data_IF_730503200728
#
_entry.id   IF_730503200728
#
_cell.length_a   1.000
_cell.length_b   1.000
_cell.length_c   1.000
_cell.angle_alpha   90.00
_cell.angle_beta   90.00
_cell.angle_gamma   90.00
#
_symmetry.space_group_name_H-M   'P 1'
#
loop_
_entity.id
_entity.type
_entity.pdbx_description
1 polymer ?
#
# COMPACT_ATOMS: atom_id res chain seq x y z
N UNK A 1 20.35 30.13 44.50
CA UNK A 1 19.54 30.86 43.12
C UNK A 1 20.35 31.01 41.94
N UNK A 2 19.50 31.48 40.72
CA UNK A 2 20.42 31.30 39.24
C UNK A 2 20.32 30.02 38.42
N UNK A 3 18.89 29.71 37.85
CA UNK A 3 18.90 29.14 36.94
C UNK A 3 19.41 29.02 35.36
N UNK A 4 19.29 28.27 34.54
CA UNK A 4 18.93 28.63 33.12
C UNK A 4 19.75 27.40 32.20
N UNK A 5 18.86 27.68 30.92
CA UNK A 5 19.53 26.66 29.63
C UNK A 5 18.77 25.09 29.80
N UNK A 6 18.31 24.96 28.87
CA UNK A 6 17.78 25.19 27.97
C UNK A 6 17.19 23.98 26.98
N UNK A 7 15.79 24.23 26.38
CA UNK A 7 14.94 23.33 25.78
C UNK A 7 16.20 22.23 24.13
N UNK A 8 16.77 21.03 24.76
CA UNK A 8 17.31 19.91 24.11
C UNK A 8 16.30 18.98 23.37
N UNK A 9 14.95 19.42 23.03
CA UNK A 9 14.24 18.64 22.13
C UNK A 9 15.32 17.45 21.12
N UNK A 10 15.21 16.17 21.38
CA UNK A 10 16.05 15.55 20.63
C UNK A 10 15.48 15.81 18.93
N UNK A 11 15.89 16.40 18.30
CA UNK A 11 15.48 16.35 16.64
C UNK A 11 15.85 15.60 16.03
N UNK A 12 14.58 14.77 15.42
CA UNK A 12 14.45 13.38 14.88
C UNK A 12 15.79 12.51 14.55
N UNK A 13 16.60 12.10 15.10
CA UNK A 13 17.92 11.24 14.52
C UNK A 13 16.90 10.16 14.17
N UNK A 14 16.93 9.90 13.25
CA UNK A 14 16.45 8.84 12.27
C UNK A 14 17.64 8.26 12.00
N UNK A 15 18.29 7.87 12.91
CA UNK A 15 19.51 6.99 12.62
C UNK A 15 19.33 5.43 12.78
N UNK A 16 19.46 4.55 11.90
CA UNK A 16 19.48 3.33 11.75
C UNK A 16 19.69 1.94 12.64
N UNK A 17 18.73 2.28 13.63
CA UNK A 17 18.46 1.26 14.62
C UNK A 17 18.02 -0.22 14.42
N UNK A 18 18.13 -0.86 13.16
CA UNK A 18 17.74 -2.25 13.69
C UNK A 18 17.76 -2.86 14.48
N UNK A 19 16.46 -2.70 14.66
CA UNK A 19 15.47 -3.36 15.97
C UNK A 19 16.12 -4.92 16.24
N UNK A 20 17.14 -6.07 16.90
CA UNK A 20 17.24 -7.18 17.35
C UNK A 20 15.70 -8.09 16.21
N UNK A 21 15.65 -8.86 15.55
CA UNK A 21 14.68 -9.64 15.34
C UNK A 21 13.70 -10.10 16.53
N UNK A 22 12.59 -9.55 16.53
CA UNK A 22 11.48 -10.18 17.85
C UNK A 22 11.50 -8.95 18.63
N UNK A 23 12.36 -7.58 18.58
CA UNK A 23 11.73 -6.57 19.96
C UNK A 23 11.52 -5.53 18.84
N UNK A 24 11.39 -5.84 17.92
CA UNK A 24 11.35 -4.52 16.90
C UNK A 24 9.46 -3.72 17.46
N UNK A 25 8.80 -3.03 18.33
CA UNK A 25 7.52 -2.81 18.57
C UNK A 25 6.76 -2.67 17.23
N UNK A 26 5.44 -3.31 16.67
CA UNK A 26 4.86 -3.33 16.00
C UNK A 26 4.26 -1.70 16.14
N UNK A 27 4.49 -0.77 15.47
CA UNK A 27 4.43 0.34 14.96
C UNK A 27 3.01 0.66 14.60
N UNK A 28 2.38 1.21 15.20
CA UNK A 28 0.95 1.43 14.87
C UNK A 28 0.64 2.47 13.73
N UNK A 29 0.18 1.81 12.75
CA UNK A 29 0.58 2.73 11.44
C UNK A 29 0.23 4.10 11.46
N UNK A 30 0.49 5.05 11.28
CA UNK A 30 0.42 6.36 11.24
C UNK A 30 -0.94 6.86 9.95
N UNK A 31 -1.86 6.29 10.23
CA UNK A 31 -3.37 7.12 9.65
C UNK A 31 -3.38 8.50 9.44
N UNK A 32 -2.44 9.30 9.70
CA UNK A 32 -2.85 10.53 10.03
C UNK A 32 -2.42 11.76 8.67
N UNK A 33 -1.84 11.03 7.44
CA UNK A 33 -1.96 11.64 6.38
C UNK A 33 -2.54 11.15 5.18
N UNK A 34 -3.51 11.39 4.08
CA UNK A 34 -4.28 10.90 2.94
C UNK A 34 -3.00 9.94 2.36
N UNK A 35 -3.89 8.59 2.25
CA UNK A 35 -2.99 7.64 1.69
C UNK A 35 -3.50 7.28 -0.04
N UNK A 36 -3.06 6.42 -0.94
CA UNK A 36 -3.48 5.86 -2.25
C UNK A 36 -2.75 4.48 -2.11
N UNK A 37 -3.68 3.68 -2.09
CA UNK A 37 -3.24 2.46 -2.53
C UNK A 37 -3.62 2.03 -4.01
N UNK A 38 -2.18 1.24 -4.38
CA UNK A 38 -2.15 0.89 -6.18
C UNK A 38 -2.66 -1.04 -5.76
N UNK A 39 -3.70 -1.03 -6.52
CA UNK A 39 -3.92 -2.36 -6.70
C UNK A 39 -3.42 -2.90 -7.91
N UNK A 40 -2.96 -4.04 -8.56
CA UNK A 40 -2.41 -4.66 -9.59
C UNK A 40 -2.80 -5.80 -10.34
N UNK A 41 -3.44 -6.35 -11.03
CA UNK A 41 -3.05 -7.87 -11.43
C UNK A 41 -2.89 -8.02 -13.00
N UNK A 42 -1.64 -9.16 -12.95
CA UNK A 42 -1.54 -9.62 -14.22
C UNK A 42 -2.01 -10.70 -14.85
N UNK A 43 -2.17 -10.87 -15.74
CA UNK A 43 -1.59 -12.25 -16.63
C UNK A 43 -1.21 -12.63 -17.49
N UNK A 44 -0.01 -13.06 -17.57
CA UNK A 44 1.43 -13.20 -18.30
C UNK A 44 0.79 -14.07 -19.61
N UNK A 45 -0.21 -14.85 -19.26
CA UNK A 45 -0.32 -15.75 -20.35
C UNK A 45 -0.91 -15.31 -21.59
N UNK A 46 -2.27 -14.09 -21.05
CA UNK A 46 -2.64 -13.14 -22.15
C UNK A 46 -2.12 -11.52 -22.23
N UNK A 47 -1.14 -11.45 -21.76
CA UNK A 47 -0.40 -9.93 -21.78
C UNK A 47 -0.85 -8.85 -21.22
N UNK A 48 -1.50 -9.46 -20.57
CA UNK A 48 -2.89 -8.29 -20.07
C UNK A 48 -2.51 -8.18 -18.53
N UNK A 49 -3.07 -6.88 -18.03
CA UNK A 49 -3.17 -6.25 -16.82
C UNK A 49 -4.04 -5.26 -16.49
N UNK A 50 -4.82 -5.57 -14.62
CA UNK A 50 -5.55 -4.31 -14.38
C UNK A 50 -4.61 -3.87 -13.60
N UNK A 51 -5.05 -1.82 -12.92
CA UNK A 51 -4.52 -1.66 -12.06
C UNK A 51 -5.54 -0.74 -11.74
N UNK A 52 -5.77 -0.34 -10.36
CA UNK A 52 -6.64 0.59 -9.71
C UNK A 52 -5.98 1.38 -8.36
N UNK A 53 -6.04 2.73 -8.46
CA UNK A 53 -5.60 3.30 -7.65
C UNK A 53 -6.96 4.22 -6.19
N UNK A 54 -6.86 3.61 -5.24
CA UNK A 54 -8.39 4.00 -4.55
C UNK A 54 -7.54 4.62 -3.14
N UNK A 55 -8.50 5.26 -2.07
CA UNK A 55 -7.74 5.86 -1.08
C UNK A 55 -8.23 5.08 0.05
N UNK A 56 -8.81 3.60 -0.21
CA UNK A 56 -8.36 3.03 1.00
C UNK A 56 -8.02 1.25 0.99
N UNK A 57 -7.26 0.69 1.72
CA UNK A 57 -7.57 -0.92 1.29
C UNK A 57 -8.35 -1.54 2.35
N UNK A 58 -9.41 -1.94 2.12
CA UNK A 58 -10.66 -2.33 2.29
C UNK A 58 -11.13 -3.87 1.54
N UNK A 59 -12.23 -4.66 2.54
CA UNK A 59 -12.90 -5.40 1.29
C UNK A 59 -13.60 -4.78 -0.16
N UNK A 60 -14.52 -3.50 0.27
CA UNK A 60 -15.26 -2.73 -1.00
C UNK A 60 -14.08 -2.65 -2.40
N UNK A 61 -12.70 -1.88 -1.44
CA UNK A 61 -11.67 -2.06 -2.63
C UNK A 61 -11.53 -3.22 -3.42
N UNK A 62 -11.19 -4.34 -2.49
CA UNK A 62 -10.56 -4.97 -3.37
C UNK A 62 -12.02 -5.88 -4.53
N UNK A 63 -12.95 -5.71 -3.43
CA UNK A 63 -13.83 -6.29 -5.05
C UNK A 63 -13.97 -5.60 -5.73
N UNK A 64 -14.08 -4.22 -6.14
CA UNK A 64 -13.89 -3.87 -6.74
C UNK A 64 -12.55 -3.86 -7.83
N UNK A 65 -11.18 -4.20 -7.28
CA UNK A 65 -9.93 -4.52 -8.25
C UNK A 65 -10.65 -6.13 -8.68
N UNK A 66 -10.77 -6.70 -8.24
CA UNK A 66 -11.48 -8.02 -9.36
C UNK A 66 -12.17 -7.91 -9.69
N UNK A 67 -13.41 -6.85 -10.02
CA UNK A 67 -14.45 -6.67 -10.96
C UNK A 67 -13.48 -6.54 -11.97
N UNK A 68 -12.78 -5.05 -11.69
CA UNK A 68 -12.13 -4.68 -13.01
C UNK A 68 -11.20 -5.50 -13.61
N UNK A 69 -10.14 -6.65 -12.73
CA UNK A 69 -9.26 -8.01 -13.30
C UNK A 69 -10.17 -8.73 -14.09
N UNK A 70 -11.25 -9.07 -13.46
CA UNK A 70 -12.07 -9.84 -14.30
C UNK A 70 -12.46 -9.37 -15.65
N UNK A 71 -12.90 -8.21 -15.53
CA UNK A 71 -13.41 -7.13 -16.91
C UNK A 71 -12.37 -7.32 -18.02
N UNK A 72 -11.27 -7.15 -17.12
CA UNK A 72 -9.78 -6.71 -18.34
C UNK A 72 -9.11 -8.43 -18.97
N UNK A 73 -8.99 -9.49 -17.67
CA UNK A 73 -8.33 -10.58 -18.01
C UNK A 73 -9.74 -11.56 -18.84
N UNK A 74 -10.73 -11.94 -18.36
CA UNK A 74 -11.79 -12.79 -18.65
C UNK A 74 -12.57 -12.15 -19.95
N UNK A 75 -12.95 -10.94 -20.18
CA UNK A 75 -13.96 -10.58 -21.29
C UNK A 75 -13.11 -10.58 -22.57
N UNK A 76 -12.14 -10.78 -22.50
CA UNK A 76 -10.94 -10.86 -23.73
C UNK A 76 -11.03 -12.67 -23.92
N UNK A 77 -11.04 -13.21 -23.33
CA UNK A 77 -11.28 -14.87 -23.16
C UNK A 77 -12.41 -15.15 -23.97
N UNK A 78 -13.18 -14.77 -23.88
CA UNK A 78 -14.99 -14.73 -24.93
C UNK A 78 -14.29 -14.09 -26.22
N UNK A 79 -14.04 -13.35 -26.34
CA UNK A 79 -13.91 -12.47 -27.52
C UNK A 79 -13.06 -13.15 -28.18
N UNK A 80 -11.69 -13.94 -27.72
CA UNK A 80 -10.98 -14.46 -28.64
C UNK A 80 -10.82 -15.92 -28.78
N UNK A 81 -11.95 -16.30 -27.96
CA UNK A 81 -12.91 -17.75 -28.37
C UNK A 81 -13.80 -17.47 -29.36
N UNK A 82 -14.24 -16.95 -29.75
CA UNK A 82 -15.71 -16.42 -30.65
C UNK A 82 -15.21 -15.86 -31.88
N UNK A 83 -13.68 -15.95 -32.38
CA UNK A 83 -13.16 -16.08 -33.88
C UNK A 83 -12.29 -17.07 -33.86
#
# INVERSE_FOLDING_TARGET
>A
MVGGRSEDRPENKADTALAKRGTRPRVTADLRTRSAWIFGAICPAQGKGAALVLPSCNIHAMNVHLQETTVVIYEYDLTAREC
#
